data_IF_130771126062
#
_entry.id   IF_130771126062
#
_cell.length_a   1.000
_cell.length_b   1.000
_cell.length_c   1.000
_cell.angle_alpha   90.00
_cell.angle_beta   90.00
_cell.angle_gamma   90.00
#
_symmetry.space_group_name_H-M   'P 1'
#
loop_
_entity.id
_entity.type
_entity.pdbx_description
1 polymer ?
#
# COMPACT_ATOMS: atom_id res chain seq x y z
N UNK A 1 -0.71 13.38 -24.90
CA UNK A 1 -1.84 13.78 -23.84
C UNK A 1 -2.15 13.18 -22.49
N UNK A 2 -2.00 13.08 -22.31
CA UNK A 2 -1.92 12.29 -20.58
C UNK A 2 -2.99 12.63 -19.92
N UNK A 3 -4.21 12.06 -19.58
CA UNK A 3 -5.72 13.10 -19.41
C UNK A 3 -5.45 12.42 -18.14
N UNK A 4 -6.18 13.78 -17.34
CA UNK A 4 -6.42 13.21 -15.98
C UNK A 4 -7.25 11.87 -15.11
N UNK A 5 -7.62 11.20 -15.98
CA UNK A 5 -7.76 9.95 -16.03
C UNK A 5 -6.94 8.87 -15.79
N UNK A 6 -6.26 8.98 -16.63
CA UNK A 6 -4.57 8.04 -16.92
C UNK A 6 -3.71 8.68 -15.64
N UNK A 7 -4.03 9.26 -14.70
CA UNK A 7 -2.98 9.73 -13.87
C UNK A 7 -3.68 9.27 -12.46
N UNK A 8 -5.32 9.70 -12.44
CA UNK A 8 -5.77 8.91 -10.81
C UNK A 8 -5.99 7.21 -11.15
N UNK A 9 -6.11 6.59 -12.11
CA UNK A 9 -5.79 5.78 -12.45
C UNK A 9 -4.41 5.24 -11.87
N UNK A 10 -3.39 5.64 -12.60
CA UNK A 10 -2.32 5.25 -12.36
C UNK A 10 -1.82 5.07 -10.62
N UNK A 11 -2.38 6.55 -10.19
CA UNK A 11 -2.15 6.99 -8.91
C UNK A 11 -2.60 5.68 -7.89
N UNK A 12 -4.38 5.52 -8.38
CA UNK A 12 -5.00 3.68 -7.54
C UNK A 12 -4.31 2.68 -7.39
N UNK A 13 -3.49 2.30 -9.17
CA UNK A 13 -2.94 0.97 -9.21
C UNK A 13 -1.30 1.32 -8.51
N UNK A 14 -0.33 2.61 -8.32
CA UNK A 14 0.71 2.36 -7.57
C UNK A 14 0.52 2.95 -6.02
N UNK A 15 -0.84 3.08 -5.44
CA UNK A 15 -1.17 2.88 -3.93
C UNK A 15 -1.39 1.32 -3.56
N UNK A 16 -2.59 0.70 -4.59
CA UNK A 16 -2.76 -0.46 -4.13
C UNK A 16 -1.41 -1.52 -4.47
N UNK A 17 -0.38 -1.39 -5.25
CA UNK A 17 0.79 -1.83 -5.95
C UNK A 17 1.44 -1.59 -3.89
N UNK A 18 2.16 -0.93 -3.72
CA UNK A 18 2.80 -0.33 -2.62
C UNK A 18 1.92 -0.91 -1.28
N UNK A 19 0.70 -0.81 -1.23
CA UNK A 19 0.27 -1.32 -0.61
C UNK A 19 -0.15 -3.18 -0.14
N UNK A 20 0.22 -3.79 -0.98
CA UNK A 20 0.00 -5.37 -1.48
C UNK A 20 1.27 -5.68 -1.02
N UNK A 21 2.11 -4.86 -1.34
CA UNK A 21 3.56 -5.19 -1.45
C UNK A 21 4.19 -5.11 0.15
N UNK A 22 3.53 -3.77 1.01
CA UNK A 22 3.57 -3.91 2.39
C UNK A 22 3.06 -5.29 3.12
N UNK A 23 1.88 -5.95 2.90
CA UNK A 23 1.09 -6.91 3.21
C UNK A 23 2.09 -8.25 3.37
N UNK A 24 2.15 -8.20 1.44
CA UNK A 24 3.34 -9.45 1.36
C UNK A 24 4.87 -9.57 2.07
N UNK A 25 5.23 -8.06 2.72
CA UNK A 25 6.45 -8.13 3.93
C UNK A 25 6.13 -8.26 5.24
N UNK A 26 5.15 -7.91 5.77
CA UNK A 26 4.59 -8.03 6.86
C UNK A 26 4.39 -9.30 7.71
N UNK A 27 3.60 -10.46 6.46
CA UNK A 27 3.07 -11.85 6.07
C UNK A 27 4.67 -12.16 6.05
N UNK A 28 5.76 -12.22 5.43
CA UNK A 28 7.21 -12.64 5.68
C UNK A 28 7.67 -12.24 7.31
N UNK A 29 7.52 -11.15 7.97
CA UNK A 29 7.91 -11.17 8.73
C UNK A 29 7.47 -11.66 10.21
N UNK A 30 6.10 -11.67 10.13
CA UNK A 30 5.26 -12.83 11.07
C UNK A 30 5.73 -14.12 10.81
N UNK A 31 6.19 -14.45 9.95
CA UNK A 31 6.37 -16.31 9.37
C UNK A 31 8.01 -16.30 9.57
N UNK A 32 8.94 -15.24 9.51
CA UNK A 32 9.78 -15.52 10.35
C UNK A 32 9.80 -15.43 11.77
N UNK A 33 8.97 -15.25 12.14
CA UNK A 33 9.18 -15.44 13.82
C UNK A 33 10.16 -14.47 14.75
N UNK A 34 10.51 -13.39 14.08
CA UNK A 34 11.53 -12.87 14.73
C UNK A 34 11.06 -11.92 15.83
N UNK A 35 9.57 -11.52 16.62
CA UNK A 35 9.78 -11.02 17.69
C UNK A 35 8.02 -11.16 17.73
N UNK A 36 7.51 -11.58 18.81
CA UNK A 36 6.19 -11.52 18.93
C UNK A 36 5.19 -10.31 19.21
N UNK A 37 5.96 -9.43 19.38
CA UNK A 37 5.02 -8.24 20.29
C UNK A 37 5.23 -7.65 18.34
N UNK A 38 6.09 -7.24 17.52
CA UNK A 38 6.02 -6.86 16.37
C UNK A 38 4.92 -7.50 15.71
N UNK A 39 5.24 -9.06 15.51
CA UNK A 39 3.89 -10.12 14.55
C UNK A 39 2.87 -10.01 15.03
N UNK A 40 2.40 -9.93 16.71
CA UNK A 40 0.93 -8.93 16.65
C UNK A 40 0.79 -7.74 16.14
N UNK A 41 1.83 -7.03 16.35
CA UNK A 41 1.15 -5.90 15.67
C UNK A 41 0.76 -5.89 14.40
N UNK A 42 1.72 -6.57 13.69
CA UNK A 42 1.79 -6.34 12.15
C UNK A 42 0.73 -7.65 11.92
N UNK A 43 -0.05 -8.61 12.16
CA UNK A 43 -1.30 -9.04 12.08
C UNK A 43 -2.12 -8.03 11.95
N UNK A 44 -2.37 -7.28 13.31
CA UNK A 44 -3.40 -6.80 13.35
C UNK A 44 -3.79 -5.74 11.98
N UNK A 45 -2.79 -4.91 11.61
CA UNK A 45 -2.70 -4.50 10.31
C UNK A 45 -2.72 -5.11 9.13
N UNK A 46 -2.20 -6.50 8.91
CA UNK A 46 -2.72 -6.91 7.99
C UNK A 46 -4.51 -7.51 7.67
N UNK A 47 -4.94 -7.73 8.95
CA UNK A 47 -6.36 -7.55 9.46
C UNK A 47 -7.34 -6.55 9.17
N UNK A 48 -6.85 -5.65 9.25
CA UNK A 48 -7.57 -4.17 9.07
C UNK A 48 -7.42 -3.81 7.63
N UNK A 49 -5.84 -4.05 7.18
CA UNK A 49 -5.64 -3.51 5.96
C UNK A 49 -5.94 -4.15 4.77
N UNK A 50 -6.19 -5.54 5.10
CA UNK A 50 -6.64 -6.56 3.41
C UNK A 50 -8.01 -5.62 2.85
N UNK A 51 -9.41 -6.29 3.64
CA UNK A 51 -10.18 -5.30 2.83
C UNK A 51 -9.87 -4.13 2.42
N UNK A 52 -9.03 -3.04 2.82
CA UNK A 52 -9.09 -1.88 2.05
C UNK A 52 -8.82 -1.98 0.78
N UNK A 53 -7.74 -2.69 1.12
CA UNK A 53 -6.88 -2.71 -0.31
C UNK A 53 -7.53 -3.61 -1.62
N UNK A 54 -8.30 -4.41 -1.22
CA UNK A 54 -9.58 -5.60 -1.92
C UNK A 54 -9.85 -4.29 -2.54
N UNK A 55 -10.71 -3.34 -1.87
CA UNK A 55 -11.97 -2.66 -2.00
C UNK A 55 -11.41 -1.43 -3.15
N UNK A 56 -9.89 -1.28 -2.91
CA UNK A 56 -8.76 -0.50 -4.04
C UNK A 56 -8.73 -0.96 -5.21
N UNK A 57 -8.56 -2.43 -5.14
CA UNK A 57 -8.31 -3.34 -6.48
C UNK A 57 -9.34 -3.53 -7.33
N UNK A 58 -10.45 -3.35 -6.08
CA UNK A 58 -11.95 -3.13 -7.27
C UNK A 58 -12.13 -1.37 -7.78
N UNK A 59 -12.24 -0.40 -7.00
CA UNK A 59 -11.84 0.52 -7.36
C UNK A 59 -10.99 0.97 -8.85
N UNK A 60 -9.62 0.29 -8.88
CA UNK A 60 -9.08 0.27 -10.32
C UNK A 60 -9.77 -0.53 -11.11
N UNK A 61 -10.06 -1.57 -11.12
CA UNK A 61 -10.48 -2.68 -11.98
C UNK A 61 -11.77 -2.03 -12.89
N UNK A 62 -12.89 -1.05 -11.71
CA UNK A 62 -13.85 -0.54 -12.41
C UNK A 62 -13.43 0.78 -13.04
N UNK A 63 -12.51 0.97 -13.32
CA UNK A 63 -11.94 2.17 -14.11
C UNK A 63 -11.63 1.79 -15.23
N UNK A 64 -10.93 0.76 -15.41
CA UNK A 64 -10.31 0.15 -16.23
C UNK A 64 -11.97 -1.03 -17.61
N UNK A 65 -13.04 -0.83 -17.01
CA UNK A 65 -14.19 -1.06 -17.43
C UNK A 65 -14.78 -0.14 -19.04
N UNK A 66 -13.71 0.80 -18.98
CA UNK A 66 -13.93 1.03 -20.67
C UNK A 66 -13.09 0.39 -21.58
N UNK A 67 -13.10 -0.47 -23.08
CA UNK A 67 -12.59 -1.36 -23.37
C UNK A 67 -11.46 -0.77 -24.12
N UNK A 68 -10.24 -0.90 -23.58
CA UNK A 68 -9.05 0.15 -24.67
C UNK A 68 -8.14 -0.60 -23.82
N UNK A 69 -7.51 -1.47 -24.64
CA UNK A 69 -6.04 -2.09 -24.53
C UNK A 69 -5.40 -2.80 -23.34
N UNK A 70 -5.53 -3.95 -22.79
CA UNK A 70 -5.23 -4.85 -21.66
C UNK A 70 -4.15 -5.04 -21.65
N UNK A 71 -3.21 -4.95 -22.86
CA UNK A 71 -1.72 -5.17 -23.04
C UNK A 71 -0.84 -4.14 -22.16
N UNK A 72 -1.04 -2.91 -22.31
CA UNK A 72 -0.02 -1.96 -21.67
C UNK A 72 0.04 -1.86 -19.71
N UNK A 73 -1.16 -1.89 -19.46
CA UNK A 73 -1.04 -2.07 -17.62
C UNK A 73 -0.63 -3.12 -16.98
N UNK A 74 -0.35 -4.15 -17.72
CA UNK A 74 -0.24 -5.90 -17.28
C UNK A 74 1.11 -5.49 -16.99
N UNK A 75 1.85 -5.03 -17.82
CA UNK A 75 3.49 -4.25 -18.16
C UNK A 75 3.73 -3.50 -16.99
N UNK A 76 3.20 -2.54 -16.52
CA UNK A 76 3.35 -1.51 -15.69
C UNK A 76 3.08 -1.80 -14.60
N UNK A 77 2.37 -2.58 -13.89
CA UNK A 77 1.49 -3.19 -12.75
C UNK A 77 3.05 -4.25 -12.72
N UNK A 78 3.62 -5.29 -12.96
CA UNK A 78 4.50 -6.06 -13.27
C UNK A 78 6.20 -5.03 -12.95
N UNK A 79 6.29 -4.20 -13.69
CA UNK A 79 7.29 -3.39 -13.52
C UNK A 79 7.28 -2.67 -12.35
N UNK A 80 6.20 -2.39 -11.62
CA UNK A 80 6.22 -1.48 -10.44
C UNK A 80 6.35 -3.11 -9.41
N UNK A 81 5.69 -3.68 -9.44
CA UNK A 81 5.93 -5.00 -8.43
C UNK A 81 7.41 -5.47 -8.44
N UNK A 82 8.11 -5.56 -9.75
CA UNK A 82 9.28 -6.30 -9.92
C UNK A 82 10.16 -4.95 -9.15
N UNK A 83 10.33 -3.65 -9.40
CA UNK A 83 11.12 -2.58 -8.28
C UNK A 83 10.00 -2.74 -7.11
N UNK A 84 9.19 -3.46 -6.37
CA UNK A 84 9.09 -3.56 -4.99
C UNK A 84 9.59 -4.62 -4.40
N UNK A 85 10.24 -5.96 -5.16
CA UNK A 85 10.58 -6.91 -5.45
C UNK A 85 12.15 -6.77 -5.09
N UNK A 86 12.77 -5.68 -5.77
CA UNK A 86 13.99 -5.58 -5.60
C UNK A 86 14.68 -4.70 -4.68
N UNK A 87 13.72 -3.82 -3.36
CA UNK A 87 13.68 -3.41 -2.44
C UNK A 87 13.98 -4.68 -1.18
N UNK A 88 13.68 -5.82 -1.30
CA UNK A 88 13.48 -6.94 -0.24
C UNK A 88 15.15 -7.41 0.39
N UNK A 89 15.77 -6.94 -0.54
CA UNK A 89 17.04 -7.57 -0.27
C UNK A 89 17.97 -7.27 1.21
N UNK A 90 17.75 -6.38 1.77
CA UNK A 90 18.75 -6.25 3.12
C UNK A 90 18.12 -6.54 4.61
N UNK A 91 19.22 -7.07 5.03
CA UNK A 91 18.86 -7.58 6.58
C UNK A 91 19.45 -6.33 7.51
N UNK A 92 18.69 -5.33 7.39
CA UNK A 92 18.88 -4.36 8.40
C UNK A 92 17.25 -4.18 9.56
N UNK A 93 17.60 -4.02 10.63
CA UNK A 93 16.44 -3.54 11.88
C UNK A 93 14.92 -3.66 11.23
N UNK A 94 14.08 -5.27 11.15
CA UNK A 94 12.69 -4.91 10.53
C UNK A 94 11.91 -3.66 11.15
N UNK A 95 12.12 -3.55 12.30
CA UNK A 95 10.87 -2.66 12.81
C UNK A 95 11.00 -0.94 11.98
N UNK A 96 12.61 -0.68 11.86
CA UNK A 96 12.78 0.72 11.45
C UNK A 96 12.30 0.90 9.62
N UNK A 97 12.32 -0.35 9.04
CA UNK A 97 12.16 -0.33 7.76
C UNK A 97 10.87 -0.51 7.15
N UNK A 98 10.43 -1.63 8.21
CA UNK A 98 8.92 -1.23 8.22
C UNK A 98 7.87 -0.21 8.36
N UNK A 99 8.91 0.55 9.28
CA UNK A 99 8.21 2.11 9.68
C UNK A 99 8.74 3.29 8.40
N UNK A 100 9.59 3.15 8.19
CA UNK A 100 10.14 3.74 6.88
C UNK A 100 8.94 3.60 5.78
N UNK A 101 9.23 2.04 5.80
CA UNK A 101 7.72 1.96 4.23
C UNK A 101 6.94 2.24 4.50
N UNK A 102 6.13 2.05 5.64
CA UNK A 102 4.87 3.00 6.08
C UNK A 102 5.04 4.46 5.95
N UNK A 103 5.91 4.77 6.23
CA UNK A 103 5.82 6.10 6.00
C UNK A 103 5.60 6.88 4.50
N UNK A 104 6.46 5.69 3.48
CA UNK A 104 6.36 6.31 2.12
C UNK A 104 5.36 6.08 1.74
N UNK A 105 4.58 4.84 2.19
CA UNK A 105 3.08 4.62 1.76
C UNK A 105 2.24 5.44 1.59
N UNK A 106 2.57 6.05 3.31
CA UNK A 106 1.58 7.22 3.93
C UNK A 106 1.61 8.49 2.92
N UNK A 107 2.92 8.92 2.56
CA UNK A 107 2.98 10.10 1.93
C UNK A 107 2.68 9.79 0.70
N UNK A 108 2.42 8.74 -0.28
CA UNK A 108 1.96 8.96 -1.50
C UNK A 108 0.15 9.14 -1.05
N UNK A 109 -0.38 8.64 0.02
CA UNK A 109 -1.57 8.40 0.02
C UNK A 109 -2.27 10.26 0.40
N UNK A 110 -1.35 11.13 1.26
CA UNK A 110 -1.55 12.33 1.35
C UNK A 110 -1.02 12.81 0.14
N UNK A 111 -0.41 12.45 -0.68
CA UNK A 111 -0.20 12.98 -2.40
C UNK A 111 -1.59 12.72 -2.78
N UNK A 112 -2.15 11.13 -3.05
CA UNK A 112 -3.07 10.72 -3.83
C UNK A 112 -4.54 11.43 -3.58
N UNK A 113 -4.90 11.50 -2.22
CA UNK A 113 -5.62 12.87 -1.45
C UNK A 113 -5.99 14.28 -2.02
N UNK A 114 -4.57 15.11 -2.08
CA UNK A 114 -4.67 15.91 -3.13
C UNK A 114 -5.69 16.34 -4.29
N UNK A 115 -5.93 14.86 -5.37
CA UNK A 115 -6.70 14.88 -6.33
C UNK A 115 -8.16 14.49 -6.28
N UNK A 116 -8.45 15.09 -7.19
CA UNK A 116 -10.68 15.34 -7.16
C UNK A 116 -10.71 13.76 -7.12
N UNK A 117 -10.95 12.91 -6.58
CA UNK A 117 -11.73 11.51 -6.19
C UNK A 117 -13.15 11.77 -6.68
N UNK A 118 -13.69 10.86 -6.93
CA UNK A 118 -14.99 10.36 -6.55
C UNK A 118 -15.38 10.16 -4.93
N UNK A 119 -16.43 10.52 -4.48
CA UNK A 119 -17.18 10.29 -3.06
C UNK A 119 -16.37 8.94 -2.62
N UNK A 120 -16.89 8.30 -3.06
CA UNK A 120 -16.39 6.51 -2.51
C UNK A 120 -14.94 6.38 -2.17
N UNK A 121 -14.33 6.72 -3.91
CA UNK A 121 -12.96 6.67 -3.52
C UNK A 121 -12.42 7.76 -2.71
N UNK A 122 -12.15 9.03 -2.32
CA UNK A 122 -11.73 10.03 -1.16
C UNK A 122 -12.29 9.50 0.21
N UNK A 123 -13.29 9.00 0.22
CA UNK A 123 -13.84 7.90 1.70
C UNK A 123 -12.71 7.07 1.61
N UNK A 124 -12.61 6.09 0.71
CA UNK A 124 -11.90 5.12 0.84
C UNK A 124 -10.24 5.25 1.62
N UNK A 125 -9.69 6.32 0.42
CA UNK A 125 -8.13 7.08 0.64
C UNK A 125 -8.13 7.58 1.81
N UNK A 126 -9.06 8.33 2.32
CA UNK A 126 -9.13 8.54 3.93
C UNK A 126 -8.87 7.53 5.36
N UNK A 127 -9.81 6.64 4.64
CA UNK A 127 -9.61 5.25 5.63
C UNK A 127 -8.17 4.71 5.65
N UNK A 128 -7.99 4.64 4.65
CA UNK A 128 -6.61 4.18 4.22
C UNK A 128 -5.37 4.24 4.69
N UNK A 129 -5.18 6.25 4.91
CA UNK A 129 -4.45 6.95 5.03
C UNK A 129 -4.55 7.18 6.71
N UNK A 130 -6.16 6.61 7.61
CA UNK A 130 -6.13 6.95 8.86
C UNK A 130 -5.77 5.43 9.42
N UNK A 131 -5.71 3.92 8.90
CA UNK A 131 -5.30 3.28 9.04
C UNK A 131 -3.76 3.30 9.27
N UNK A 132 -2.71 3.22 8.04
CA UNK A 132 -1.69 4.15 8.13
C UNK A 132 -1.45 4.55 8.96
N UNK A 133 -1.34 6.02 9.16
CA UNK A 133 -1.40 6.45 10.48
C UNK A 133 -1.58 5.98 11.94
N UNK A 134 -2.72 5.16 11.86
CA UNK A 134 -2.64 4.43 13.22
C UNK A 134 -1.19 3.16 13.23
N UNK A 135 -1.22 2.41 12.31
CA UNK A 135 -0.25 1.59 12.32
C UNK A 135 1.71 2.02 12.00
N UNK A 136 1.87 3.45 11.33
CA UNK A 136 2.96 3.91 12.52
C UNK A 136 2.87 4.18 13.93
N UNK A 137 1.57 4.48 14.81
CA UNK A 137 1.48 4.83 15.64
C UNK A 137 2.07 3.59 16.65
N UNK A 138 1.20 2.31 16.40
CA UNK A 138 1.64 1.29 16.96
C UNK A 138 3.66 0.45 16.82
N UNK A 139 3.93 0.62 15.37
CA UNK A 139 5.26 0.72 14.91
C UNK A 139 6.19 1.29 16.09
N UNK A 140 5.39 2.96 16.16
CA UNK A 140 6.54 3.81 17.05
C UNK A 140 6.71 3.53 18.23
N UNK A 141 5.53 2.82 19.13
CA UNK A 141 5.80 1.84 20.04
C UNK A 141 6.61 1.14 20.74
N UNK A 142 6.94 0.45 19.47
CA UNK A 142 8.25 -0.16 19.49
C UNK A 142 9.60 0.40 19.80
N UNK A 143 9.55 1.31 19.34
CA UNK A 143 11.17 2.11 19.73
C UNK A 143 11.10 2.62 20.83
N UNK A 144 10.11 2.79 21.85
CA UNK A 144 10.77 3.64 23.24
C UNK A 144 10.64 3.13 24.21
N UNK A 145 10.98 1.31 23.94
CA UNK A 145 11.19 0.27 24.92
C UNK A 145 12.57 -0.24 24.30
#
# INVERSE_FOLDING_TARGET
MVTLRDTEQAALAELHASGSGLLLRYRSLIDADMDARLSDILSAICEARAPLLDRLAHCTRQRDDQPTAADQEANQLQAVMDRVVGWLGDVELPVARVFEAEQQWLSLLDEAQSQDWSADEGVLLARLRDDARESLRHLSSLSRH
#
